data_IF_961073711173
#
_entry.id   IF_961073711173
#
_cell.length_a   1.000
_cell.length_b   1.000
_cell.length_c   1.000
_cell.angle_alpha   90.00
_cell.angle_beta   90.00
_cell.angle_gamma   90.00
#
_symmetry.space_group_name_H-M   'P 1'
#
loop_
_entity.id
_entity.type
_entity.pdbx_description
1 polymer ?
#
# COMPACT_ATOMS: atom_id res chain seq x y z
N UNK A 1 22.19 9.58 -0.43
CA UNK A 1 20.83 8.62 -0.35
C UNK A 1 20.51 7.50 0.96
N UNK A 2 19.35 7.78 1.15
CA UNK A 2 19.86 6.25 1.74
C UNK A 2 19.56 5.04 1.58
N UNK A 3 19.20 5.45 0.44
CA UNK A 3 19.94 3.74 -0.80
C UNK A 3 21.36 3.54 -0.38
N UNK A 4 22.34 4.76 -0.92
CA UNK A 4 23.71 4.74 -0.93
C UNK A 4 24.14 4.43 0.37
N UNK A 5 23.43 4.86 1.62
CA UNK A 5 24.31 4.57 2.85
C UNK A 5 23.88 3.18 3.49
N UNK A 6 23.29 2.15 2.77
CA UNK A 6 22.91 0.84 3.21
C UNK A 6 23.92 0.12 2.11
N UNK A 7 24.47 -1.28 3.22
CA UNK A 7 25.65 -1.98 2.38
C UNK A 7 24.75 -3.13 1.52
N UNK A 8 23.90 -3.55 1.67
CA UNK A 8 22.35 -4.27 1.58
C UNK A 8 21.51 -4.14 1.81
N UNK A 9 20.33 -4.36 1.15
CA UNK A 9 19.13 -4.68 2.02
C UNK A 9 18.07 -4.09 0.38
N UNK A 10 16.74 -3.96 1.09
CA UNK A 10 15.43 -3.49 0.46
C UNK A 10 15.12 -2.26 0.60
N UNK A 11 14.76 -1.17 0.15
CA UNK A 11 13.56 -0.14 0.08
C UNK A 11 12.10 -1.11 -0.32
N UNK A 12 10.68 -0.62 0.57
CA UNK A 12 9.65 -0.86 -0.01
C UNK A 12 8.72 0.01 0.43
N UNK A 13 8.21 1.01 -0.72
CA UNK A 13 7.15 2.18 -0.26
C UNK A 13 6.12 1.49 -0.82
N UNK A 14 5.10 1.85 -0.17
CA UNK A 14 3.35 0.71 -0.57
C UNK A 14 2.75 2.74 -0.30
N UNK A 15 2.29 3.24 -1.60
CA UNK A 15 1.19 4.65 -1.20
C UNK A 15 0.30 4.73 -2.83
N UNK A 16 -0.71 5.47 -2.42
CA UNK A 16 -1.46 6.20 -3.66
C UNK A 16 -0.31 6.92 -4.56
N UNK A 17 -0.10 6.42 -5.37
CA UNK A 17 0.42 7.30 -6.65
C UNK A 17 0.08 7.14 -8.04
N UNK A 18 0.27 8.37 -8.75
CA UNK A 18 0.18 9.06 -9.97
C UNK A 18 1.71 8.62 -10.69
N UNK A 19 1.51 7.95 -11.90
CA UNK A 19 2.80 8.10 -12.69
C UNK A 19 3.64 9.44 -12.51
N UNK A 20 2.80 10.64 -13.09
CA UNK A 20 3.80 11.85 -13.65
C UNK A 20 3.18 13.16 -12.95
N UNK A 21 3.93 13.68 -12.84
CA UNK A 21 3.08 15.03 -11.89
C UNK A 21 2.42 15.87 -13.02
N UNK A 22 2.60 15.74 -14.46
CA UNK A 22 2.03 16.43 -14.89
C UNK A 22 0.89 15.68 -15.05
N UNK A 23 -0.39 14.99 -15.19
CA UNK A 23 -1.37 14.18 -15.36
C UNK A 23 -1.71 14.77 -13.66
N UNK A 24 -1.09 14.57 -12.76
CA UNK A 24 -1.79 14.99 -11.51
C UNK A 24 -2.22 16.49 -11.44
N UNK A 25 -1.23 17.55 -12.08
CA UNK A 25 -1.62 19.00 -12.13
C UNK A 25 -2.82 19.22 -13.38
N UNK A 26 -3.06 18.07 -14.41
CA UNK A 26 -4.23 18.09 -15.04
C UNK A 26 -5.69 18.10 -14.29
N UNK A 27 -5.67 17.68 -13.05
CA UNK A 27 -6.53 17.05 -12.60
C UNK A 27 -7.11 17.73 -11.27
N UNK A 28 -8.62 18.31 -10.71
CA UNK A 28 -8.91 19.16 -9.54
C UNK A 28 -8.40 18.19 -8.78
N UNK A 29 -7.81 19.55 -7.83
CA UNK A 29 -6.82 19.23 -6.44
C UNK A 29 -7.48 18.30 -5.86
N UNK A 30 -8.89 18.14 -5.71
CA UNK A 30 -9.92 17.04 -4.82
C UNK A 30 -9.91 15.57 -5.22
N UNK A 31 -9.37 15.65 -6.48
CA UNK A 31 -8.95 14.08 -6.67
C UNK A 31 -7.83 13.30 -6.04
N UNK A 32 -6.84 14.23 -5.89
CA UNK A 32 -5.55 14.14 -5.74
C UNK A 32 -4.79 14.60 -4.49
N UNK A 33 -6.12 15.27 -3.99
CA UNK A 33 -4.99 16.20 -2.60
C UNK A 33 -6.59 15.71 -1.98
N UNK A 34 -6.30 15.29 -0.22
CA UNK A 34 -7.61 15.00 0.63
C UNK A 34 -7.16 15.93 2.25
N UNK A 35 -8.24 16.00 2.94
CA UNK A 35 -7.82 17.08 3.85
C UNK A 35 -8.90 15.62 4.84
N UNK A 36 -8.36 15.86 6.06
CA UNK A 36 -8.87 15.36 7.15
C UNK A 36 -8.77 16.06 8.56
N UNK A 37 -10.06 15.56 9.58
CA UNK A 37 -9.65 16.68 10.44
C UNK A 37 -10.69 15.71 11.30
N UNK A 38 -10.20 15.21 13.06
CA UNK A 38 -10.75 14.08 13.44
C UNK A 38 -11.50 13.14 12.77
N UNK A 39 -10.73 12.30 11.88
CA UNK A 39 -11.50 11.10 10.92
C UNK A 39 -12.42 11.44 9.70
N UNK A 40 -12.62 13.31 9.58
CA UNK A 40 -13.67 13.28 8.82
C UNK A 40 -12.93 14.03 7.62
N UNK A 41 -13.87 14.55 6.91
CA UNK A 41 -13.87 14.87 5.30
C UNK A 41 -13.29 16.78 5.98
N UNK A 42 -12.38 16.55 5.57
CA UNK A 42 -11.92 18.09 5.92
C UNK A 42 -12.17 19.52 4.88
N UNK A 43 -11.86 20.21 4.94
CA UNK A 43 -12.47 22.04 4.27
C UNK A 43 -11.75 21.76 3.13
N UNK A 44 -10.91 23.01 2.32
CA UNK A 44 -10.21 23.57 1.38
C UNK A 44 -8.61 23.02 2.17
N UNK A 45 -7.87 22.97 1.35
CA UNK A 45 -6.48 22.84 2.14
C UNK A 45 -5.85 24.11 2.23
N UNK A 46 -6.20 25.05 2.06
CA UNK A 46 -6.11 26.40 2.75
C UNK A 46 -6.20 27.00 3.91
N UNK A 47 -7.24 25.73 4.24
CA UNK A 47 -8.57 26.64 5.67
C UNK A 47 -7.74 26.39 6.60
N UNK A 48 -7.36 27.09 7.61
CA UNK A 48 -7.46 26.84 9.06
C UNK A 48 -6.53 25.99 9.42
N UNK A 49 -4.81 26.58 8.75
CA UNK A 49 -3.46 25.61 8.37
C UNK A 49 -3.05 24.78 9.77
N UNK A 50 -2.81 23.83 9.95
CA UNK A 50 -2.47 23.18 10.82
C UNK A 50 -3.47 22.77 12.05
N UNK A 51 -5.00 22.72 11.54
CA UNK A 51 -5.92 21.92 12.24
C UNK A 51 -6.59 21.07 11.44
N UNK A 52 -6.00 20.96 9.92
CA UNK A 52 -6.56 19.32 9.41
C UNK A 52 -4.91 18.60 8.40
N UNK A 53 -4.86 17.46 8.85
CA UNK A 53 -4.21 16.33 8.03
C UNK A 53 -4.18 16.99 6.68
N UNK A 54 -3.51 16.78 5.92
CA UNK A 54 -3.40 16.81 4.56
C UNK A 54 -2.66 15.90 3.82
N UNK A 55 -3.25 14.97 2.80
CA UNK A 55 -3.02 13.89 2.40
C UNK A 55 -2.84 13.93 0.88
N UNK A 56 -1.72 13.64 0.05
CA UNK A 56 -1.44 13.33 -1.45
C UNK A 56 -1.45 12.85 -2.16
N UNK A 57 -1.62 12.44 -3.63
CA UNK A 57 -1.20 11.43 -4.49
C UNK A 57 0.71 11.43 -4.56
N UNK A 58 1.08 10.27 -4.51
CA UNK A 58 2.75 10.47 -4.48
C UNK A 58 2.96 10.66 -5.84
N UNK A 59 3.29 11.10 -6.25
CA UNK A 59 4.68 11.39 -7.94
C UNK A 59 5.24 10.41 -8.07
N UNK A 60 5.63 9.56 -8.71
CA UNK A 60 6.31 8.38 -9.33
C UNK A 60 8.09 9.31 -9.41
N UNK A 61 7.58 10.04 -10.59
CA UNK A 61 8.68 10.87 -10.93
C UNK A 61 8.90 11.98 -10.45
N UNK A 62 8.75 12.23 -8.78
CA UNK A 62 9.37 13.11 -8.31
C UNK A 62 10.16 12.37 -7.34
N UNK A 63 9.75 11.21 -7.24
CA UNK A 63 10.53 10.36 -6.05
C UNK A 63 12.05 9.72 -7.04
N UNK A 64 11.57 9.55 -8.24
CA UNK A 64 12.85 9.36 -8.57
C UNK A 64 13.98 10.39 -9.20
N UNK A 65 13.40 11.30 -9.32
CA UNK A 65 14.28 12.84 -9.09
C UNK A 65 14.90 12.73 -7.70
N UNK A 66 14.50 12.16 -6.58
CA UNK A 66 14.96 12.34 -5.52
C UNK A 66 15.90 10.62 -4.59
N UNK A 67 15.58 9.62 -5.28
CA UNK A 67 16.09 9.01 -5.03
C UNK A 67 16.69 7.65 -6.15
N UNK A 68 16.03 7.62 -7.61
CA UNK A 68 16.16 7.14 -8.51
C UNK A 68 15.14 5.95 -8.65
N UNK A 69 15.46 5.86 -10.19
CA UNK A 69 14.52 5.31 -10.40
C UNK A 69 14.14 3.90 -9.43
N UNK A 70 12.87 3.48 -9.43
CA UNK A 70 12.60 1.93 -8.72
C UNK A 70 13.02 0.65 -9.43
N UNK A 71 13.62 -0.46 -9.00
CA UNK A 71 13.95 -1.20 -9.40
C UNK A 71 12.50 -2.28 -10.02
N UNK A 72 11.60 -1.72 -9.20
CA UNK A 72 10.12 -2.92 -9.67
C UNK A 72 9.05 -1.55 -9.02
N UNK A 73 8.17 -1.74 -9.21
CA UNK A 73 6.51 -1.06 -9.84
C UNK A 73 5.44 -1.82 -9.74
N UNK A 74 5.13 -2.27 -8.85
CA UNK A 74 3.61 -3.39 -9.01
C UNK A 74 2.27 -3.00 -7.89
N UNK A 75 0.80 -3.55 -8.23
CA UNK A 75 0.24 -3.25 -7.47
C UNK A 75 0.56 -3.82 -6.04
N UNK A 76 -0.27 -3.41 -4.67
CA UNK A 76 0.34 -4.55 -3.56
C UNK A 76 -0.25 -5.64 -4.11
N UNK A 77 -1.30 -5.83 -4.63
CA UNK A 77 -1.93 -7.25 -4.99
C UNK A 77 -0.49 -8.46 -5.79
N UNK A 78 -0.39 -7.82 -6.45
CA UNK A 78 1.20 -8.38 -7.40
C UNK A 78 1.84 -8.71 -5.99
N UNK A 79 2.52 -7.61 -5.75
CA UNK A 79 3.47 -7.38 -4.44
C UNK A 79 3.22 -8.85 -3.68
N UNK A 80 2.48 -8.76 -2.83
CA UNK A 80 1.66 -9.71 -1.82
C UNK A 80 1.88 -11.21 -2.19
N UNK A 81 1.07 -11.20 -3.65
CA UNK A 81 1.09 -12.96 -4.79
C UNK A 81 2.54 -13.15 -4.71
N UNK A 82 3.57 -12.21 -5.21
CA UNK A 82 4.52 -12.69 -5.29
C UNK A 82 5.84 -12.92 -3.73
N UNK A 83 5.22 -12.54 -3.27
CA UNK A 83 6.20 -12.84 -1.79
C UNK A 83 4.74 -14.16 -0.42
N UNK A 84 3.51 -14.63 -1.40
CA UNK A 84 3.13 -15.92 -0.67
C UNK A 84 2.38 -15.40 -0.25
N UNK A 85 1.60 -14.68 -0.45
CA UNK A 85 0.05 -14.38 0.24
C UNK A 85 -0.63 -15.64 -0.04
N UNK A 86 -0.83 -15.71 -1.34
CA UNK A 86 -1.76 -17.13 -1.98
C UNK A 86 -1.63 -18.72 -0.19
N UNK A 87 -0.06 -18.89 -0.56
CA UNK A 87 0.34 -20.31 0.17
C UNK A 87 -0.28 -19.60 1.42
N UNK A 88 -0.21 -19.05 2.32
CA UNK A 88 -0.79 -18.35 3.82
C UNK A 88 -2.50 -18.17 3.46
N UNK A 89 -3.29 -18.11 2.48
CA UNK A 89 -4.67 -18.00 2.60
C UNK A 89 -4.83 -19.18 2.31
N UNK A 90 -4.35 -20.09 1.54
CA UNK A 90 -4.29 -22.09 1.35
C UNK A 90 -4.11 -22.61 2.67
N UNK A 91 -3.08 -22.18 3.25
CA UNK A 91 -2.97 -22.39 5.01
C UNK A 91 -3.73 -22.57 6.02
N UNK A 92 -4.73 -21.52 6.32
CA UNK A 92 -5.55 -20.44 6.72
C UNK A 92 -6.87 -21.44 6.03
N UNK A 93 -7.19 -21.69 4.94
CA UNK A 93 -8.72 -22.10 4.58
C UNK A 93 -8.17 -23.75 5.34
N UNK A 94 -7.32 -24.30 5.52
CA UNK A 94 -6.94 -25.70 5.80
C UNK A 94 -7.37 -26.18 7.25
N UNK A 95 -6.78 -25.05 8.08
CA UNK A 95 -7.18 -24.79 9.56
C UNK A 95 -8.58 -24.44 9.61
N UNK A 96 -9.15 -23.86 9.01
CA UNK A 96 -10.76 -23.64 9.25
C UNK A 96 -11.49 -25.05 8.55
N UNK A 97 -10.96 -25.51 7.97
CA UNK A 97 -11.66 -26.59 7.76
C UNK A 97 -12.00 -27.81 8.55
N UNK A 98 -10.59 -28.18 8.93
CA UNK A 98 -10.05 -29.34 10.17
C UNK A 98 -10.69 -28.61 10.99
N UNK A 99 -11.55 -27.48 11.63
CA UNK A 99 -12.00 -27.39 12.55
C UNK A 99 -13.58 -26.73 12.87
N UNK A 100 -14.26 -26.69 11.73
CA UNK A 100 -15.07 -25.59 11.07
C UNK A 100 -16.29 -26.14 11.74
N UNK A 101 -16.55 -27.32 12.60
CA UNK A 101 -17.62 -27.31 13.65
C UNK A 101 -17.48 -26.75 15.14
N UNK A 102 -16.19 -27.22 14.90
CA UNK A 102 -15.77 -26.45 16.59
C UNK A 102 -14.82 -25.74 16.47
N UNK A 103 -14.41 -24.26 16.12
CA UNK A 103 -13.22 -23.83 15.94
C UNK A 103 -12.35 -23.74 17.41
N UNK A 104 -11.35 -23.42 17.30
CA UNK A 104 -10.51 -23.33 18.15
C UNK A 104 -9.82 -21.77 17.12
N UNK A 105 -8.83 -21.39 18.58
CA UNK A 105 -8.16 -20.18 17.88
C UNK A 105 -7.17 -19.95 16.75
N UNK A 106 -6.86 -21.00 16.37
CA UNK A 106 -6.23 -21.60 15.23
C UNK A 106 -7.16 -21.41 14.14
N UNK A 107 -8.39 -22.19 14.61
CA UNK A 107 -8.91 -21.82 13.07
C UNK A 107 -9.32 -20.40 12.67
N UNK A 108 -9.84 -20.03 13.93
CA UNK A 108 -10.78 -18.78 13.77
C UNK A 108 -9.42 -17.54 13.22
N UNK A 109 -8.11 -18.17 13.60
CA UNK A 109 -6.64 -17.21 12.66
C UNK A 109 -6.67 -17.58 11.54
N UNK A 110 -7.07 -18.14 10.88
CA UNK A 110 -7.19 -18.89 9.69
C UNK A 110 -7.91 -18.39 8.81
N UNK A 111 -9.54 -18.79 9.53
CA UNK A 111 -10.43 -17.97 8.63
C UNK A 111 -9.82 -16.47 8.53
N UNK A 112 -9.42 -15.77 9.63
CA UNK A 112 -9.51 -14.06 9.74
C UNK A 112 -8.09 -13.31 8.58
N UNK A 113 -6.80 -14.98 8.53
CA UNK A 113 -5.88 -14.56 7.26
C UNK A 113 -6.21 -14.69 5.82
N UNK A 114 -7.74 -15.71 5.68
CA UNK A 114 -8.56 -15.11 4.41
C UNK A 114 -9.40 -13.70 3.92
N UNK A 115 -9.72 -13.68 5.08
CA UNK A 115 -10.34 -12.23 4.98
C UNK A 115 -9.44 -11.18 4.99
N UNK A 116 -8.57 -11.21 5.33
CA UNK A 116 -6.76 -9.84 5.63
C UNK A 116 -6.47 -9.96 4.06
N UNK A 117 -6.46 -11.50 3.74
CA UNK A 117 -5.58 -11.16 2.40
C UNK A 117 -6.87 -10.73 1.49
N UNK A 118 -7.96 -10.97 1.41
CA UNK A 118 -8.96 -10.71 0.24
C UNK A 118 -8.96 -8.98 0.41
N UNK A 119 -9.04 -8.46 1.28
CA UNK A 119 -9.05 -6.71 1.50
C UNK A 119 -7.72 -6.57 1.16
N UNK A 120 -6.65 -7.36 1.25
CA UNK A 120 -5.29 -6.55 1.06
C UNK A 120 -5.28 -6.64 -0.53
N UNK A 121 -5.85 -7.65 -1.20
CA UNK A 121 -5.64 -7.81 -2.66
C UNK A 121 -6.60 -7.49 -3.18
N UNK A 122 -8.02 -6.71 -2.40
CA UNK A 122 -8.41 -6.35 -3.42
C UNK A 122 -8.21 -5.29 -4.90
N UNK A 123 -8.22 -5.29 -5.68
CA UNK A 123 -8.09 -4.34 -6.87
C UNK A 123 -8.46 -2.99 -6.57
N UNK A 124 -10.14 -3.11 -6.08
CA UNK A 124 -10.42 -1.53 -6.00
C UNK A 124 -10.75 -1.17 -4.72
N UNK A 125 -9.60 -1.49 -3.50
CA UNK A 125 -9.29 -0.88 -2.36
C UNK A 125 -8.25 -1.44 -2.27
N UNK A 126 -7.29 -2.38 -1.37
CA UNK A 126 -5.85 -2.02 -0.79
C UNK A 126 -5.36 -2.74 -1.58
N UNK A 127 -5.31 -3.80 -2.56
CA UNK A 127 -4.52 -4.38 -3.47
C UNK A 127 -4.11 -3.31 -4.71
N UNK A 128 -4.99 -2.10 -5.06
CA UNK A 128 -4.81 -1.28 -5.87
C UNK A 128 -3.50 -0.20 -5.32
N UNK A 129 -2.95 -0.43 -4.36
CA UNK A 129 -1.45 0.59 -3.95
C UNK A 129 -0.74 0.31 -4.56
N UNK A 130 0.33 1.73 -4.95
CA UNK A 130 1.22 1.55 -5.54
C UNK A 130 2.67 0.27 -4.76
N UNK A 131 3.54 -0.33 -5.19
CA UNK A 131 4.34 -0.81 -4.54
C UNK A 131 5.40 -0.36 -5.38
N UNK A 132 6.74 0.24 -4.44
CA UNK A 132 7.92 0.94 -5.25
C UNK A 132 8.72 -0.03 -4.47
N UNK A 133 9.73 -0.54 -5.48
CA UNK A 133 10.88 -1.13 -4.63
C UNK A 133 12.42 -1.15 -5.02
N UNK A 134 13.57 -0.72 -4.17
CA UNK A 134 14.29 -0.28 -4.45
C UNK A 134 15.35 -1.57 -3.81
N UNK A 135 16.45 -2.32 -4.62
CA UNK A 135 17.53 -3.03 -4.11
C UNK A 135 18.77 -2.48 -3.81
N UNK A 136 19.35 -2.07 -2.54
CA UNK A 136 20.57 -1.36 -2.44
C UNK A 136 21.78 -3.03 -2.35
N UNK A 137 22.75 -3.09 -3.15
CA UNK A 137 23.41 -4.40 -2.63
C UNK A 137 24.10 -4.65 -3.63
N UNK A 138 25.05 -5.31 -3.65
CA UNK A 138 26.59 -5.31 -4.60
C UNK A 138 25.86 -6.05 -5.63
#
# INVERSE_FOLDING_TARGET
SVLSSMGCGRVVVIDYCTGVTASLAMRPWREWLRTYRQQQRGTHYLSAPGSQDITAEVCIDQLALGVGEADAIRSQAQWLQLWGIDELVDEGRRWWEEKASAPDLRAMTGRSRVREAEALCDPAGLGAFTVLEWVAGP
#
